data_IF_883434359490
#
_entry.id   IF_883434359490
#
_cell.length_a   1.000
_cell.length_b   1.000
_cell.length_c   1.000
_cell.angle_alpha   90.00
_cell.angle_beta   90.00
_cell.angle_gamma   90.00
#
_symmetry.space_group_name_H-M   'P 1'
#
loop_
_entity.id
_entity.type
_entity.pdbx_description
1 polymer ?
#
# COMPACT_ATOMS: atom_id res chain seq x y z
N UNK A 1 11.05 -5.83 -2.83
CA UNK A 1 10.83 -6.04 -1.38
C UNK A 1 9.05 -6.09 -1.45
N UNK A 2 8.54 -6.99 -1.14
CA UNK A 2 7.05 -7.71 -1.09
C UNK A 2 6.50 -6.93 0.83
N UNK A 3 5.37 -6.16 0.59
CA UNK A 3 4.37 -6.16 1.68
C UNK A 3 3.31 -7.02 2.05
N UNK A 4 2.83 -8.18 3.36
CA UNK A 4 2.49 -9.11 3.04
C UNK A 4 1.44 -8.75 4.53
N UNK A 5 0.17 -8.65 4.59
CA UNK A 5 -0.42 -9.53 6.15
C UNK A 5 -0.59 -10.68 6.11
N UNK A 6 -0.02 -11.09 7.32
CA UNK A 6 0.34 -12.88 7.78
C UNK A 6 -0.94 -13.25 7.35
N UNK A 7 -1.95 -13.15 8.26
CA UNK A 7 -3.25 -13.30 7.99
C UNK A 7 -3.72 -13.58 6.74
N UNK A 8 -3.21 -13.42 5.35
CA UNK A 8 -3.51 -13.91 3.96
C UNK A 8 -2.67 -15.11 3.85
N UNK A 9 -1.48 -15.72 4.41
CA UNK A 9 -1.25 -16.82 4.76
C UNK A 9 -1.96 -18.03 5.17
N UNK A 10 -3.12 -17.67 5.87
CA UNK A 10 -4.17 -18.71 6.32
C UNK A 10 -5.50 -18.62 5.42
N UNK A 11 -5.53 -17.62 4.30
CA UNK A 11 -6.89 -17.69 3.58
C UNK A 11 -5.70 -18.59 2.36
N UNK A 12 -6.79 -19.92 1.58
CA UNK A 12 -6.57 -20.43 1.05
C UNK A 12 -6.30 -19.99 -1.08
N UNK A 13 -7.33 -18.98 -0.81
CA UNK A 13 -7.80 -18.56 -1.72
C UNK A 13 -6.55 -17.56 -2.66
N UNK A 14 -6.06 -16.59 -1.10
CA UNK A 14 -5.24 -15.91 -1.23
C UNK A 14 -3.35 -16.40 -1.10
N UNK A 15 -3.71 -17.55 -0.50
CA UNK A 15 -1.96 -18.50 -0.37
C UNK A 15 -1.73 -18.72 -1.90
N UNK A 16 -2.76 -19.40 -2.62
CA UNK A 16 -2.89 -20.36 -3.71
C UNK A 16 -2.73 -19.54 -5.06
N UNK A 17 -3.11 -18.16 -4.82
CA UNK A 17 -2.77 -17.00 -5.82
C UNK A 17 -1.30 -16.73 -6.67
N UNK A 18 -1.60 -16.91 -8.02
CA UNK A 18 -0.02 -17.30 -8.39
C UNK A 18 0.69 -15.51 -8.26
N UNK A 19 -0.32 -14.48 -8.73
CA UNK A 19 0.35 -13.20 -8.52
C UNK A 19 0.97 -12.99 -7.06
N UNK A 20 0.31 -13.25 -5.80
CA UNK A 20 0.49 -13.40 -4.78
C UNK A 20 1.89 -14.38 -4.18
N UNK A 21 2.06 -15.64 -4.57
CA UNK A 21 3.17 -16.54 -4.76
C UNK A 21 4.75 -15.50 -5.52
N UNK A 22 4.12 -15.23 -6.23
CA UNK A 22 4.82 -14.58 -7.12
C UNK A 22 5.88 -13.36 -6.90
N UNK A 23 5.08 -12.99 -6.40
CA UNK A 23 5.47 -11.14 -5.79
C UNK A 23 6.24 -11.54 -3.99
N UNK A 24 5.77 -12.47 -3.50
CA UNK A 24 6.50 -12.80 -2.44
C UNK A 24 7.64 -13.66 -2.75
N UNK A 25 7.83 -14.38 -3.79
CA UNK A 25 8.99 -15.37 -4.40
C UNK A 25 10.33 -14.40 -5.05
N UNK A 26 9.90 -13.00 -5.66
CA UNK A 26 10.91 -12.60 -6.30
C UNK A 26 11.43 -11.14 -5.26
N UNK A 27 10.70 -11.16 -4.15
CA UNK A 27 11.13 -10.50 -3.14
C UNK A 27 12.45 -10.64 -2.19
N UNK A 28 13.49 -9.37 -2.39
CA UNK A 28 14.80 -9.95 -1.46
C UNK A 28 14.22 -9.22 -0.18
N UNK A 29 13.15 -8.69 0.37
CA UNK A 29 12.95 -7.63 1.64
C UNK A 29 11.41 -8.24 1.68
N UNK A 30 10.85 -9.46 2.82
CA UNK A 30 9.47 -8.94 2.66
C UNK A 30 9.21 -8.62 4.31
N UNK A 31 8.24 -7.44 4.16
CA UNK A 31 7.28 -7.47 5.26
C UNK A 31 6.06 -7.79 5.85
N UNK A 32 5.70 -8.69 6.89
CA UNK A 32 4.90 -8.58 7.20
C UNK A 32 4.25 -7.12 8.27
N UNK A 33 3.65 -6.71 7.72
CA UNK A 33 2.43 -5.53 7.96
C UNK A 33 0.94 -6.15 8.67
N UNK A 34 1.13 -5.38 9.67
CA UNK A 34 -0.05 -5.58 10.52
C UNK A 34 0.66 -6.29 11.65
N UNK A 35 1.43 -6.23 12.64
CA UNK A 35 1.49 -7.25 13.18
C UNK A 35 0.39 -6.43 14.88
N UNK A 36 -0.38 -5.94 14.93
CA UNK A 36 -1.00 -5.11 15.39
C UNK A 36 -2.57 -5.86 15.45
N UNK A 37 -2.45 -6.63 13.97
CA UNK A 37 -3.87 -7.43 14.35
C UNK A 37 -3.56 -9.08 14.16
N UNK A 38 -2.42 -8.98 14.47
CA UNK A 38 -1.81 -10.60 13.86
C UNK A 38 -2.55 -10.95 15.05
N UNK A 39 -3.13 -12.94 14.79
CA UNK A 39 -3.22 -13.90 15.70
C UNK A 39 -2.03 -14.68 15.69
N UNK A 40 -1.82 -15.38 16.62
CA UNK A 40 -0.78 -16.59 17.36
C UNK A 40 -0.37 -17.54 15.82
N UNK A 41 -2.23 -17.70 15.48
CA UNK A 41 -2.07 -18.43 14.28
C UNK A 41 -1.55 -18.51 12.95
N UNK A 42 -1.64 -16.93 12.48
CA UNK A 42 -1.11 -16.24 11.42
C UNK A 42 0.30 -16.09 11.81
N UNK A 43 1.06 -15.70 12.77
CA UNK A 43 2.45 -15.63 13.36
C UNK A 43 2.79 -16.49 12.98
N UNK A 44 1.89 -18.27 13.70
CA UNK A 44 2.82 -19.63 12.97
C UNK A 44 2.58 -19.95 11.59
N UNK A 45 1.57 -19.25 11.18
CA UNK A 45 1.65 -19.47 9.29
C UNK A 45 2.88 -18.64 8.71
N UNK A 46 2.87 -17.82 8.88
CA UNK A 46 4.63 -16.69 8.55
C UNK A 46 5.54 -17.42 9.08
N UNK A 47 5.29 -18.06 9.97
CA UNK A 47 6.64 -18.66 10.41
C UNK A 47 6.88 -19.94 9.65
N UNK A 48 6.29 -20.89 9.79
CA UNK A 48 6.19 -21.91 8.68
C UNK A 48 6.75 -21.39 7.16
N UNK A 49 6.10 -20.31 6.99
CA UNK A 49 6.13 -20.32 5.37
C UNK A 49 7.59 -19.71 5.47
N UNK A 50 7.86 -18.70 6.38
CA UNK A 50 9.21 -18.23 6.28
C UNK A 50 10.57 -19.33 5.98
N UNK A 51 10.21 -20.69 7.05
CA UNK A 51 11.13 -21.21 7.61
C UNK A 51 11.73 -22.20 6.21
N UNK A 52 10.26 -22.02 5.19
CA UNK A 52 10.37 -23.23 3.78
C UNK A 52 10.84 -22.47 2.61
N UNK A 53 10.60 -20.97 2.88
CA UNK A 53 10.49 -19.86 1.66
C UNK A 53 12.01 -18.39 1.65
N UNK A 54 12.07 -18.12 2.96
CA UNK A 54 12.40 -17.32 3.43
C UNK A 54 14.16 -17.44 3.06
N UNK A 55 15.09 -18.37 2.85
CA UNK A 55 16.05 -18.43 2.43
C UNK A 55 17.15 -17.11 3.08
N UNK A 56 18.02 -16.58 2.78
CA UNK A 56 19.12 -15.28 3.04
C UNK A 56 18.50 -14.43 2.91
N UNK A 57 16.96 -14.26 2.71
CA UNK A 57 16.15 -12.80 2.68
C UNK A 57 16.17 -12.32 3.98
N UNK A 58 15.80 -11.01 4.31
CA UNK A 58 15.17 -9.86 5.55
C UNK A 58 13.63 -10.31 5.07
N UNK A 59 13.35 -10.39 6.35
CA UNK A 59 11.80 -10.59 7.46
C UNK A 59 12.09 -9.10 8.11
N UNK A 60 10.96 -8.57 8.14
CA UNK A 60 10.50 -7.57 8.68
C UNK A 60 9.12 -7.12 9.20
N UNK A 61 8.92 -6.86 10.44
CA UNK A 61 7.67 -6.90 11.21
C UNK A 61 7.32 -5.40 11.35
N UNK A 62 6.00 -5.52 11.14
CA UNK A 62 5.36 -3.34 11.03
C UNK A 62 4.20 -3.72 11.47
N UNK A 63 3.75 -2.55 12.26
CA UNK A 63 2.74 -2.28 12.69
C UNK A 63 2.10 -0.70 12.03
N UNK A 64 0.86 -0.33 11.53
CA UNK A 64 0.19 0.79 11.08
C UNK A 64 1.25 1.38 9.81
N UNK A 65 1.44 0.32 8.75
CA UNK A 65 2.35 0.50 7.67
C UNK A 65 3.49 1.24 8.04
N UNK A 66 3.97 1.17 9.29
CA UNK A 66 5.40 2.13 10.03
C UNK A 66 6.86 0.95 9.29
N UNK A 67 7.02 1.42 7.99
CA UNK A 67 8.07 0.72 7.50
C UNK A 67 9.31 1.66 6.46
N UNK A 68 10.53 1.52 7.56
CA UNK A 68 11.50 2.52 6.95
C UNK A 68 12.09 2.38 5.42
N UNK A 69 11.84 3.53 4.78
CA UNK A 69 12.24 4.23 3.14
C UNK A 69 13.23 3.63 3.14
N UNK A 70 14.39 3.72 3.77
CA UNK A 70 15.49 3.30 3.84
C UNK A 70 15.48 1.93 3.17
N UNK A 71 14.98 1.13 3.43
CA UNK A 71 14.31 -0.46 2.47
C UNK A 71 14.44 -0.23 1.34
N UNK A 72 13.84 0.75 0.79
CA UNK A 72 13.63 0.64 -0.95
C UNK A 72 15.42 0.96 -1.37
N UNK A 73 16.25 1.61 -0.42
CA UNK A 73 17.43 2.29 -1.37
C UNK A 73 18.85 0.88 -1.73
N UNK A 74 18.05 -0.56 -0.46
CA UNK A 74 18.92 -1.52 -0.82
C UNK A 74 18.89 -1.82 -1.83
N UNK A 75 20.14 -2.97 -2.29
CA UNK A 75 20.29 -2.99 -3.37
C UNK A 75 19.21 -5.02 -3.91
N UNK A 76 19.03 -5.02 -5.05
CA UNK A 76 18.31 -6.19 -5.10
C UNK A 76 19.62 -7.51 -5.27
N UNK A 77 19.20 -8.49 -4.40
CA UNK A 77 20.24 -9.82 -4.36
C UNK A 77 19.29 -10.90 -4.86
N UNK A 78 18.18 -10.77 -4.93
CA UNK A 78 16.87 -11.83 -5.18
C UNK A 78 16.92 -11.90 -6.76
N UNK A 79 18.03 -12.45 -7.51
CA UNK A 79 17.72 -12.74 -8.64
C UNK A 79 17.50 -14.08 -9.59
N UNK A 80 17.08 -15.08 -8.61
CA UNK A 80 16.32 -16.11 -9.10
C UNK A 80 15.04 -15.87 -10.34
N UNK A 81 15.30 -16.68 -11.01
CA UNK A 81 14.20 -16.79 -12.28
C UNK A 81 12.81 -17.20 -11.46
N UNK A 82 11.68 -16.55 -11.68
CA UNK A 82 10.63 -17.08 -11.50
C UNK A 82 10.42 -17.85 -11.63
N UNK A 83 9.45 -19.13 -11.23
CA UNK A 83 9.33 -20.39 -12.06
C UNK A 83 8.12 -19.42 -13.09
N UNK A 84 7.94 -19.95 -14.01
CA UNK A 84 7.39 -20.16 -15.46
C UNK A 84 5.67 -20.24 -15.57
N UNK A 85 5.43 -18.90 -14.55
CA UNK A 85 3.65 -18.61 -14.43
C UNK A 85 3.24 -18.55 -16.12
N UNK A 86 2.35 -19.79 -16.24
CA UNK A 86 1.60 -19.63 -17.61
C UNK A 86 1.16 -18.61 -18.54
N UNK A 87 0.62 -18.11 -17.30
CA UNK A 87 0.08 -16.21 -17.25
C UNK A 87 0.86 -15.22 -17.59
N UNK A 88 2.43 -15.54 -17.77
CA UNK A 88 3.57 -14.82 -17.56
C UNK A 88 4.06 -14.58 -18.83
N UNK A 89 4.06 -15.08 -19.96
CA UNK A 89 4.29 -15.11 -21.44
C UNK A 89 4.65 -13.60 -21.54
N UNK A 90 5.63 -12.66 -21.01
CA UNK A 90 5.67 -11.35 -21.78
C UNK A 90 7.04 -11.77 -22.20
N UNK A 91 7.33 -11.82 -24.11
CA UNK A 91 8.35 -11.52 -24.25
C UNK A 91 8.60 -10.05 -24.54
N UNK A 92 10.16 -9.50 -24.10
CA UNK A 92 10.36 -8.21 -24.07
C UNK A 92 10.55 -8.07 -25.38
N UNK A 93 9.23 -7.05 -25.98
CA UNK A 93 9.63 -6.44 -26.95
C UNK A 93 9.96 -5.15 -25.91
N UNK A 94 10.70 -4.24 -26.62
CA UNK A 94 10.99 -3.33 -26.42
C UNK A 94 10.37 -2.66 -27.00
N UNK A 95 9.16 -1.28 -26.93
CA UNK A 95 8.74 -0.23 -26.69
C UNK A 95 7.93 0.58 -25.71
N UNK A 96 8.48 1.75 -25.59
CA UNK A 96 8.08 3.21 -25.22
C UNK A 96 6.46 2.87 -24.82
N UNK A 97 6.19 3.82 -23.69
CA UNK A 97 5.26 5.25 -23.49
C UNK A 97 4.91 5.14 -22.31
N UNK A 98 5.61 5.52 -20.90
CA UNK A 98 4.66 6.45 -19.66
C UNK A 98 3.96 7.26 -19.91
N UNK A 99 2.76 6.99 -19.79
CA UNK A 99 1.44 8.43 -19.78
C UNK A 99 1.92 9.11 -18.01
N UNK A 100 1.93 10.51 -18.65
CA UNK A 100 1.99 11.34 -17.58
C UNK A 100 0.39 11.05 -17.21
N UNK A 101 0.70 11.16 -15.46
CA UNK A 101 -0.89 11.53 -14.75
C UNK A 101 -0.34 12.54 -14.40
N UNK A 102 -1.65 13.53 -14.75
CA UNK A 102 -1.76 15.32 -14.41
C UNK A 102 -1.98 14.84 -13.11
N UNK A 103 -1.86 15.98 -12.27
CA UNK A 103 -2.29 15.86 -11.14
C UNK A 103 -3.14 16.79 -10.41
N UNK A 104 -4.15 16.09 -10.00
CA UNK A 104 -5.57 17.12 -10.15
C UNK A 104 -5.24 17.73 -9.10
N UNK A 105 -5.82 19.06 -9.42
CA UNK A 105 -5.97 20.70 -9.17
C UNK A 105 -6.73 20.68 -7.76
N UNK A 106 -6.07 20.57 -6.44
CA UNK A 106 -6.88 20.52 -5.20
C UNK A 106 -7.73 22.20 -5.13
N UNK A 107 -9.47 21.66 -4.95
CA UNK A 107 -10.57 22.98 -4.80
C UNK A 107 -10.07 23.44 -3.64
N UNK A 108 -9.32 24.90 -3.33
CA UNK A 108 -8.93 25.50 -2.36
C UNK A 108 -10.57 26.24 -2.33
N UNK A 109 -10.89 25.55 -1.32
CA UNK A 109 -12.69 26.33 -0.76
C UNK A 109 -11.97 27.56 0.21
N UNK A 110 -11.85 28.51 -0.61
CA UNK A 110 -11.53 29.48 -0.26
C UNK A 110 -12.78 30.20 0.91
N UNK A 111 -12.61 30.23 1.74
CA UNK A 111 -13.55 30.97 2.85
C UNK A 111 -14.16 32.08 2.37
N UNK A 112 -15.30 32.50 2.38
CA UNK A 112 -15.64 34.14 2.14
C UNK A 112 -16.86 34.06 3.19
N UNK A 113 -16.07 34.66 3.92
CA UNK A 113 -16.63 36.02 5.35
C UNK A 113 -17.07 36.98 4.44
N UNK A 114 -18.34 37.67 5.17
CA UNK A 114 -18.78 38.99 5.08
C UNK A 114 -19.34 39.70 3.46
N UNK A 115 -20.80 39.71 3.72
CA UNK A 115 -21.42 40.88 3.67
C UNK A 115 -23.11 40.62 4.88
N UNK A 116 -22.84 41.49 5.74
CA UNK A 116 -23.80 42.15 6.25
C UNK A 116 -23.77 42.95 5.62
N UNK A 117 -24.22 43.88 4.76
CA UNK A 117 -24.66 44.84 4.27
C UNK A 117 -25.54 45.41 5.36
N UNK A 118 -25.54 46.64 5.51
CA UNK A 118 -26.76 47.72 6.41
C UNK A 118 -27.93 48.20 5.58
N UNK A 119 -28.81 47.54 5.95
CA UNK A 119 -29.97 48.16 5.42
C UNK A 119 -30.80 48.25 6.57
N UNK A 120 -31.00 49.74 6.97
CA UNK A 120 -32.45 50.50 7.28
C UNK A 120 -33.11 49.83 8.08
N UNK A 121 -32.82 50.29 9.55
CA UNK A 121 -33.27 50.51 10.83
C UNK A 121 -34.57 50.81 10.31
N UNK A 122 -35.68 49.55 10.74
CA UNK A 122 -37.24 49.93 10.79
C UNK A 122 -37.26 50.45 12.07
N UNK A 123 -37.39 51.72 12.25
CA UNK A 123 -37.46 52.48 13.36
C UNK A 123 -39.45 52.54 13.77
N UNK A 124 -40.02 51.72 14.14
CA UNK A 124 -40.80 51.90 14.54
C UNK A 124 -41.52 53.32 16.08
N UNK A 125 -42.91 53.87 15.38
CA UNK A 125 -43.63 55.04 15.71
C UNK A 125 -43.60 54.70 17.13
N UNK A 126 -42.93 55.74 17.93
CA UNK A 126 -43.22 55.70 18.87
C UNK A 126 -43.82 57.82 19.55
N UNK A 127 -45.30 57.63 19.91
CA UNK A 127 -45.68 59.29 20.64
C UNK A 127 -46.42 60.17 19.68
N UNK A 128 -47.52 59.97 20.02
CA UNK A 128 -48.98 60.96 19.45
C UNK A 128 -49.01 62.07 18.29
#
# INVERSE_FOLDING_TARGET
MCILDPRLLLDEKSASNENFRDQLAAADIIVANKSDRATPESEQALERWWQQNGGDRQLIHSEHGKIDGHLLDLPRRNLAELPASAAHSHQHSVKKRVSSVKPARASTLASQSEQRTRASGLWLDIRR
#
